data_IF_563930485387
#
_entry.id   IF_563930485387
#
_cell.length_a   1.000
_cell.length_b   1.000
_cell.length_c   1.000
_cell.angle_alpha   90.00
_cell.angle_beta   90.00
_cell.angle_gamma   90.00
#
_symmetry.space_group_name_H-M   'P 1'
#
loop_
_entity.id
_entity.type
_entity.pdbx_description
1 polymer ?
#
# COMPACT_ATOMS: atom_id res chain seq x y z
N UNK A 1 -24.58 23.20 -3.31
CA UNK A 1 -23.96 23.31 -2.28
C UNK A 1 -22.83 24.53 -2.14
N UNK A 2 -22.51 24.99 -1.08
CA UNK A 2 -21.86 26.39 -0.84
C UNK A 2 -20.53 25.85 -1.20
N UNK A 3 -20.12 27.23 -2.22
CA UNK A 3 -18.79 27.00 -2.65
C UNK A 3 -17.80 27.10 -1.50
N UNK A 4 -16.82 26.16 -1.28
CA UNK A 4 -15.95 26.75 -0.05
C UNK A 4 -14.56 27.55 -0.65
N UNK A 5 -14.24 27.86 0.06
CA UNK A 5 -12.74 28.92 0.06
C UNK A 5 -11.65 27.94 -0.48
N UNK A 6 -11.20 28.85 -1.34
CA UNK A 6 -9.80 28.06 -2.02
C UNK A 6 -8.86 27.35 -1.26
N UNK A 7 -8.61 27.94 -0.13
CA UNK A 7 -7.80 27.44 1.19
C UNK A 7 -8.29 26.30 1.58
N UNK A 8 -9.29 26.11 1.87
CA UNK A 8 -10.37 24.81 2.07
C UNK A 8 -10.40 23.67 1.46
N UNK A 9 -10.86 23.89 -0.05
CA UNK A 9 -10.25 23.04 -1.01
C UNK A 9 -8.97 22.46 -0.64
N UNK A 10 -7.88 23.65 -0.60
CA UNK A 10 -6.61 22.82 -0.65
C UNK A 10 -6.39 21.78 0.42
N UNK A 11 -6.96 22.21 1.43
CA UNK A 11 -6.95 21.65 2.81
C UNK A 11 -7.79 19.98 2.74
N UNK A 12 -8.48 20.01 2.07
CA UNK A 12 -10.08 18.61 1.48
C UNK A 12 -9.35 17.98 0.30
N UNK A 13 -8.56 18.59 -0.07
CA UNK A 13 -7.76 17.73 -1.45
C UNK A 13 -7.38 16.84 -1.03
N UNK A 14 -7.54 15.00 -1.09
CA UNK A 14 -6.81 13.87 -1.47
C UNK A 14 -5.33 13.90 -1.94
N UNK A 15 -4.95 13.83 -0.79
CA UNK A 15 -3.28 13.73 -0.71
C UNK A 15 -2.89 12.17 -1.04
N UNK A 16 -1.91 12.31 -2.12
CA UNK A 16 -1.81 11.06 -3.57
C UNK A 16 -0.10 10.89 -3.15
N UNK A 17 0.68 9.65 -2.79
CA UNK A 17 1.99 9.74 -2.88
C UNK A 17 2.35 9.18 -4.04
N UNK A 18 3.17 9.68 -4.74
CA UNK A 18 4.36 9.01 -5.62
C UNK A 18 4.38 7.55 -6.26
N UNK A 19 3.77 6.99 -7.40
CA UNK A 19 3.46 6.06 -7.83
C UNK A 19 5.06 5.00 -7.76
N UNK A 20 4.78 3.72 -7.43
CA UNK A 20 5.40 2.64 -7.46
C UNK A 20 5.32 2.00 -8.51
N UNK A 21 6.34 1.55 -9.27
CA UNK A 21 5.91 0.60 -10.12
C UNK A 21 7.20 -0.95 -10.30
N UNK A 22 7.09 -2.18 -11.29
CA UNK A 22 7.87 -3.49 -11.23
C UNK A 22 8.40 -2.70 -12.51
N UNK A 23 9.62 -2.74 -12.85
CA UNK A 23 10.04 -3.33 -14.24
C UNK A 23 9.28 -4.44 -15.08
N UNK A 24 8.91 -5.70 -14.50
CA UNK A 24 8.53 -6.34 -14.98
C UNK A 24 6.95 -6.03 -15.49
N UNK A 25 5.91 -5.23 -14.78
CA UNK A 25 4.79 -4.91 -15.66
C UNK A 25 5.13 -3.32 -15.94
N UNK A 26 5.47 -2.73 -15.87
CA UNK A 26 5.52 -1.13 -15.69
C UNK A 26 4.56 -0.01 -15.95
N UNK A 27 2.97 -0.62 -16.62
CA UNK A 27 1.93 -0.34 -16.68
C UNK A 27 1.20 -0.18 -15.14
N UNK A 28 1.51 -1.24 -14.47
CA UNK A 28 1.22 -1.47 -13.22
C UNK A 28 1.39 -0.78 -12.12
N UNK A 29 0.91 0.13 -11.12
CA UNK A 29 1.46 1.18 -10.45
C UNK A 29 0.44 0.99 -9.14
N UNK A 30 1.16 1.30 -7.71
CA UNK A 30 0.93 1.38 -6.46
C UNK A 30 1.19 2.63 -6.10
N UNK A 31 0.28 3.11 -4.89
CA UNK A 31 0.54 4.43 -4.38
C UNK A 31 -0.37 4.49 -3.33
N UNK A 32 -0.40 5.31 -2.51
CA UNK A 32 -1.13 5.55 -1.20
C UNK A 32 -1.93 7.03 -1.34
N UNK A 33 -3.11 7.01 -1.19
CA UNK A 33 -4.07 7.91 -0.77
C UNK A 33 -5.18 8.22 0.63
N UNK A 34 -5.56 9.36 0.76
CA UNK A 34 -6.64 9.58 1.67
C UNK A 34 -7.57 10.07 1.71
N UNK A 35 -8.04 9.74 -0.02
CA UNK A 35 -9.04 9.89 -0.28
C UNK A 35 -10.47 9.20 0.83
N UNK A 36 -10.27 8.29 1.12
CA UNK A 36 -11.26 7.51 2.09
C UNK A 36 -11.22 7.46 3.14
N UNK A 37 -10.48 9.16 4.00
CA UNK A 37 -10.26 9.40 4.94
C UNK A 37 -9.32 8.94 5.82
N UNK A 38 -7.98 7.79 5.51
CA UNK A 38 -7.18 7.85 5.48
C UNK A 38 -6.58 7.14 4.72
N UNK A 39 -4.99 6.69 4.68
CA UNK A 39 -4.18 6.22 3.94
C UNK A 39 -4.56 4.88 3.67
N UNK A 40 -4.67 4.52 2.36
CA UNK A 40 -5.03 3.11 2.09
C UNK A 40 -4.36 3.09 0.72
N UNK A 41 -3.92 1.52 0.46
CA UNK A 41 -3.19 1.44 -0.95
C UNK A 41 -3.86 1.26 -1.94
N UNK A 42 -3.30 1.63 -3.37
CA UNK A 42 -4.12 1.77 -4.55
C UNK A 42 -3.52 0.88 -5.55
N UNK A 43 -4.04 0.04 -6.20
CA UNK A 43 -3.49 -0.23 -7.24
C UNK A 43 -4.29 0.57 -8.65
N UNK A 44 -3.32 1.03 -9.81
CA UNK A 44 -3.66 2.05 -10.52
C UNK A 44 -2.85 0.87 -11.59
N UNK A 45 -3.56 0.84 -12.90
CA UNK A 45 -3.36 0.57 -14.20
C UNK A 45 -3.32 1.93 -15.35
N UNK A 46 -2.05 2.20 -16.15
CA UNK A 46 -1.76 3.02 -17.02
C UNK A 46 -3.74 2.39 -18.00
N UNK A 47 -4.29 4.03 -17.82
CA UNK A 47 -5.54 4.57 -18.82
C UNK A 47 -6.40 3.69 -17.83
N UNK A 48 -6.65 3.65 -16.18
CA UNK A 48 -7.46 3.33 -16.04
C UNK A 48 -7.97 3.94 -14.25
N UNK A 49 -8.42 3.86 -13.66
CA UNK A 49 -8.91 4.45 -11.88
C UNK A 49 -7.87 3.89 -11.22
N UNK A 50 -7.51 4.39 -10.16
CA UNK A 50 -6.93 4.09 -9.28
C UNK A 50 -8.11 3.03 -8.44
N UNK A 51 -7.92 1.83 -8.29
CA UNK A 51 -8.87 1.24 -7.17
C UNK A 51 -8.43 0.90 -5.81
N UNK A 52 -8.78 0.88 -4.72
CA UNK A 52 -8.73 0.68 -3.48
C UNK A 52 -8.54 -0.59 -2.97
N UNK A 53 -7.65 -1.37 -2.72
CA UNK A 53 -7.24 -2.46 -2.41
C UNK A 53 -7.03 -2.82 -0.81
N UNK A 54 -7.10 -1.75 -0.05
CA UNK A 54 -7.02 -2.06 1.66
C UNK A 54 -7.94 -1.51 2.15
N UNK A 55 -8.03 -2.08 3.48
CA UNK A 55 -8.79 -1.48 4.59
C UNK A 55 -8.95 -0.81 5.80
N UNK A 56 -7.26 -0.82 6.03
CA UNK A 56 -6.55 -0.77 7.55
C UNK A 56 -7.34 -0.02 8.48
N UNK A 57 -7.44 0.22 9.51
CA UNK A 57 -8.12 0.85 10.12
C UNK A 57 -7.53 2.01 10.85
N UNK A 58 -6.14 1.89 10.77
CA UNK A 58 -5.19 3.13 11.26
C UNK A 58 -4.19 3.71 10.37
N UNK A 59 -4.91 3.37 8.69
CA UNK A 59 -4.38 3.73 7.30
C UNK A 59 -2.49 2.84 7.35
N UNK A 60 -1.92 3.19 5.80
CA UNK A 60 -1.05 2.46 5.70
C UNK A 60 0.23 3.26 5.66
N UNK A 61 1.31 3.43 5.96
CA UNK A 61 2.45 3.91 5.55
C UNK A 61 3.29 3.61 4.69
N UNK A 62 3.48 2.12 4.48
CA UNK A 62 3.91 1.23 3.59
C UNK A 62 3.36 0.40 2.95
N UNK A 63 3.24 0.53 1.59
CA UNK A 63 2.99 0.36 0.11
C UNK A 63 3.58 -0.47 -0.86
N UNK A 64 3.74 -1.27 -2.05
CA UNK A 64 4.81 -1.07 -2.86
C UNK A 64 3.94 -2.55 -3.90
N UNK A 65 4.18 -2.75 -4.93
CA UNK A 65 4.37 -3.74 -6.18
C UNK A 65 5.31 -4.53 -5.86
N UNK A 66 4.95 -6.24 -6.32
CA UNK A 66 5.55 -7.68 -6.06
C UNK A 66 6.79 -7.45 -7.08
N UNK A 67 7.79 -7.43 -7.37
CA UNK A 67 8.91 -7.91 -8.28
C UNK A 67 8.54 -8.22 -9.43
N UNK A 68 7.63 -8.93 -9.58
CA UNK A 68 6.67 -9.48 -10.91
C UNK A 68 5.61 -8.49 -11.11
N UNK A 69 5.17 -7.57 -10.42
CA UNK A 69 3.87 -6.90 -10.64
C UNK A 69 2.26 -7.71 -10.44
N UNK A 70 2.72 -8.95 -9.90
CA UNK A 70 1.31 -9.65 -9.61
C UNK A 70 0.06 -9.18 -8.36
N UNK A 71 0.71 -8.39 -7.69
CA UNK A 71 0.31 -7.95 -6.07
C UNK A 71 0.94 -6.96 -5.58
N UNK A 72 -0.04 -6.59 -5.11
CA UNK A 72 0.22 -5.28 -4.06
C UNK A 72 0.48 -5.23 -2.70
N UNK A 73 1.29 -4.98 -2.27
CA UNK A 73 2.40 -5.59 -0.95
C UNK A 73 2.20 -4.75 -0.23
N UNK A 74 1.88 -4.47 1.16
CA UNK A 74 1.63 -3.38 2.37
C UNK A 74 1.97 -4.28 3.95
N UNK A 75 2.82 -3.03 4.62
CA UNK A 75 2.62 -3.47 5.93
C UNK A 75 1.57 -3.32 6.80
N UNK A 76 1.30 -4.29 7.27
CA UNK A 76 -0.52 -3.68 8.06
C UNK A 76 -0.27 -3.62 9.77
N UNK A 77 -0.79 -3.07 10.32
CA UNK A 77 -0.10 -2.27 11.72
C UNK A 77 -1.73 -2.43 12.07
N UNK A 78 -2.33 -3.23 12.51
CA UNK A 78 -3.84 -2.85 13.03
C UNK A 78 -3.85 -1.57 13.76
N UNK A 79 -3.16 -1.54 14.92
CA UNK A 79 -3.29 -0.79 16.64
C UNK A 79 -2.42 0.36 16.29
N UNK A 80 -1.49 0.35 15.08
CA UNK A 80 -1.19 1.70 15.12
C UNK A 80 0.54 1.96 15.37
N UNK A 81 0.80 0.92 16.35
CA UNK A 81 2.17 0.62 17.32
C UNK A 81 3.36 0.36 16.46
N UNK A 82 3.01 0.69 14.93
CA UNK A 82 3.98 0.26 13.88
C UNK A 82 4.88 -1.43 14.10
N UNK A 83 3.82 -2.04 14.57
CA UNK A 83 4.37 -3.21 14.99
C UNK A 83 2.82 -4.27 14.06
N UNK A 84 3.66 -4.76 13.07
CA UNK A 84 2.63 -5.60 12.03
C UNK A 84 3.01 -6.92 11.31
N UNK A 85 2.33 -7.00 10.25
CA UNK A 85 3.27 -8.11 9.32
C UNK A 85 2.82 -7.65 7.97
N UNK A 86 3.62 -8.16 6.79
CA UNK A 86 3.48 -7.38 5.59
C UNK A 86 2.41 -8.37 4.59
N UNK A 87 1.55 -8.00 4.59
CA UNK A 87 0.77 -8.72 3.94
C UNK A 87 0.79 -7.83 2.31
N UNK A 88 0.10 -9.03 1.40
CA UNK A 88 -0.39 -9.06 0.03
C UNK A 88 -1.40 -9.70 -0.49
N UNK A 89 -2.24 -8.62 -1.75
CA UNK A 89 -3.00 -8.90 -2.32
C UNK A 89 -3.41 -8.80 -4.15
N UNK A 90 -3.54 -9.60 -4.77
CA UNK A 90 -3.35 -9.68 -5.80
C UNK A 90 -3.74 -8.41 -6.70
N UNK A 91 -3.20 -8.05 -7.29
CA UNK A 91 -3.18 -6.29 -8.22
C UNK A 91 -4.87 -6.51 -8.69
N UNK A 92 -5.35 -7.13 -9.23
CA UNK A 92 -7.06 -7.20 -9.41
C UNK A 92 -7.86 -7.09 -8.67
N UNK A 93 -7.60 -7.38 -7.00
CA UNK A 93 -7.92 -7.54 -6.02
C UNK A 93 -8.39 -9.18 -5.37
N UNK A 94 -8.60 -9.12 -4.52
CA UNK A 94 -8.92 -10.89 -3.59
C UNK A 94 -9.08 -10.54 -2.90
N UNK A 95 -8.46 -11.81 -1.99
CA UNK A 95 -8.07 -12.04 -0.61
C UNK A 95 -6.92 -11.93 0.17
N UNK A 96 -6.45 -11.53 0.85
CA UNK A 96 -5.31 -10.61 1.51
C UNK A 96 -4.70 -11.80 2.13
N UNK A 97 -3.36 -12.35 1.63
CA UNK A 97 -2.43 -13.56 2.68
C UNK A 97 -0.91 -12.63 3.16
N UNK A 98 -0.48 -13.38 3.93
CA UNK A 98 0.88 -12.90 4.34
C UNK A 98 1.98 -13.17 3.58
N UNK A 99 2.73 -12.33 3.27
CA UNK A 99 3.87 -12.21 2.28
C UNK A 99 4.49 -13.30 3.20
N UNK A 100 4.94 -13.42 4.31
CA UNK A 100 6.14 -14.49 4.88
C UNK A 100 4.97 -15.32 6.34
N UNK A 101 4.11 -16.43 5.69
CA UNK A 101 3.74 -17.06 6.52
C UNK A 101 5.01 -17.55 7.79
N UNK A 102 4.09 -17.51 9.26
CA UNK A 102 4.87 -17.92 9.93
C UNK A 102 5.93 -16.63 10.67
N UNK A 103 5.93 -16.17 9.87
CA UNK A 103 6.75 -14.96 10.43
C UNK A 103 6.47 -14.03 11.52
N UNK A 104 7.16 -14.09 12.45
CA UNK A 104 6.58 -13.10 13.54
C UNK A 104 5.99 -11.61 13.41
N UNK A 105 5.64 -11.01 13.62
CA UNK A 105 4.88 -9.69 14.58
C UNK A 105 6.13 -8.85 14.52
N UNK A 106 6.44 -7.96 14.08
CA UNK A 106 7.53 -6.96 14.61
C UNK A 106 7.44 -5.19 13.31
N UNK A 107 8.72 -4.62 13.93
CA UNK A 107 8.55 -3.56 13.14
C UNK A 107 9.22 -3.71 11.57
N UNK A 108 8.81 -2.69 10.48
CA UNK A 108 9.28 -2.79 8.91
C UNK A 108 10.78 -2.16 9.37
N UNK A 109 11.63 -3.16 9.30
CA UNK A 109 12.92 -2.38 8.88
C UNK A 109 13.35 -2.35 7.70
N UNK A 110 13.17 -3.62 6.74
CA UNK A 110 12.93 -3.17 5.44
C UNK A 110 12.47 -4.27 4.66
N UNK A 111 11.94 -3.96 2.85
CA UNK A 111 11.43 -4.98 2.28
C UNK A 111 12.34 -4.93 0.80
N UNK A 112 12.63 -5.96 0.38
CA UNK A 112 13.15 -6.46 -1.17
C UNK A 112 12.69 -7.25 -1.84
N UNK A 113 11.32 -6.72 -2.90
CA UNK A 113 10.83 -7.58 -3.91
C UNK A 113 11.31 -8.05 -5.36
N UNK A 114 12.40 -9.16 -5.55
CA UNK A 114 12.44 -9.49 -6.88
C UNK A 114 11.26 -10.12 -7.51
N UNK A 115 11.70 -10.94 -8.51
CA UNK A 115 11.17 -11.58 -9.11
C UNK A 115 10.27 -13.07 -8.48
N UNK A 116 11.66 -13.70 -8.05
CA UNK A 116 11.55 -15.21 -7.57
C UNK A 116 12.09 -14.95 -5.78
N UNK A 117 12.30 -14.02 -5.81
CA UNK A 117 13.00 -13.88 -4.04
C UNK A 117 12.15 -12.50 -3.38
N UNK A 118 11.45 -12.55 -1.99
CA UNK A 118 11.41 -11.31 -1.22
C UNK A 118 12.24 -11.74 -0.17
N UNK A 119 12.80 -10.67 0.86
CA UNK A 119 13.53 -10.38 1.85
C UNK A 119 13.17 -9.03 2.63
N UNK A 120 12.41 -9.57 3.76
CA UNK A 120 12.20 -8.57 4.51
C UNK A 120 12.84 -8.49 5.65
N UNK A 121 13.05 -7.50 6.25
CA UNK A 121 13.52 -7.05 7.79
C UNK A 121 12.39 -6.83 8.55
N UNK A 122 12.51 -7.29 9.93
CA UNK A 122 11.70 -6.79 10.88
C UNK A 122 12.38 -7.15 12.21
N UNK A 123 12.59 -5.77 12.86
CA UNK A 123 12.54 -5.94 13.82
C UNK A 123 12.42 -5.83 15.23
N UNK A 124 12.79 -6.50 15.91
CA UNK A 124 12.22 -7.04 17.39
C UNK A 124 12.05 -5.54 18.54
N UNK A 125 11.15 -5.47 19.39
CA UNK A 125 10.92 -4.85 19.95
C UNK A 125 11.52 -5.06 21.39
#
# INVERSE_FOLDING_TARGET
>A
MPDLPVWEERYRAPTRTLPVWSPAMPDRFVLRSDESGSFQAYAWEHGAEPRRLTDEPVGITLATVSGDGSSLVWFSDPTGDESGRWLAVPFEGGEPRELLPGAPVGWPEGLSLGRELVVAVLADR
#
